data_IF_435250330539
#
_entry.id   IF_435250330539
#
_cell.length_a   1.000
_cell.length_b   1.000
_cell.length_c   1.000
_cell.angle_alpha   90.00
_cell.angle_beta   90.00
_cell.angle_gamma   90.00
#
_symmetry.space_group_name_H-M   'P 1'
#
loop_
_entity.id
_entity.type
_entity.pdbx_description
1 polymer ?
#
# COMPACT_ATOMS: atom_id res chain seq x y z
N UNK A 1 11.48 -12.12 16.83
CA UNK A 1 10.49 -12.51 18.45
C UNK A 1 9.37 -11.91 17.63
N UNK A 2 8.01 -12.77 18.20
CA UNK A 2 6.67 -12.13 17.57
C UNK A 2 6.38 -11.01 18.16
N UNK A 3 5.98 -10.07 17.58
CA UNK A 3 5.37 -8.53 18.45
C UNK A 3 3.65 -8.78 18.28
N UNK A 4 2.94 -8.20 19.18
CA UNK A 4 1.68 -7.71 19.67
C UNK A 4 1.02 -6.76 18.71
N UNK A 5 0.45 -6.10 18.02
CA UNK A 5 0.15 -5.16 16.68
C UNK A 5 -1.22 -5.47 16.96
N UNK A 6 -2.05 -3.90 17.07
CA UNK A 6 -3.71 -3.89 17.12
C UNK A 6 -4.19 -2.88 15.80
N UNK A 7 -4.87 -3.33 15.02
CA UNK A 7 -5.41 -3.49 13.43
C UNK A 7 -6.52 -2.73 13.80
N UNK A 8 -6.94 -1.24 13.42
CA UNK A 8 -8.45 -0.96 12.83
C UNK A 8 -9.03 -2.38 12.04
N UNK A 9 -10.07 -3.01 12.06
CA UNK A 9 -11.02 -3.07 10.81
C UNK A 9 -12.74 -2.73 11.51
N UNK A 10 -13.12 -2.43 10.20
CA UNK A 10 -14.95 -2.17 10.05
C UNK A 10 -15.59 -3.78 10.18
N UNK A 11 -16.14 -3.56 11.17
CA UNK A 11 -17.00 -5.13 11.46
C UNK A 11 -18.65 -4.51 10.81
N UNK A 12 -18.94 -5.44 10.08
CA UNK A 12 -20.68 -5.26 9.27
C UNK A 12 -21.60 -6.05 9.42
N UNK A 13 -20.65 -7.34 10.78
CA UNK A 13 -21.73 -8.48 11.12
C UNK A 13 -22.00 -8.21 12.83
N UNK A 14 -23.02 -8.07 13.19
CA UNK A 14 -23.47 -8.48 14.99
C UNK A 14 -23.84 -7.25 15.45
N UNK A 15 -24.78 -6.51 14.70
CA UNK A 15 -25.45 -5.21 15.20
C UNK A 15 -24.47 -3.98 15.63
N UNK A 16 -23.66 -4.24 15.70
CA UNK A 16 -22.21 -3.40 16.10
C UNK A 16 -21.97 -2.87 14.65
N UNK A 17 -22.32 -1.45 14.06
CA UNK A 17 -21.54 -1.35 12.99
C UNK A 17 -20.39 -0.37 13.31
N UNK A 18 -19.43 -0.59 13.03
CA UNK A 18 -17.80 0.47 13.50
C UNK A 18 -16.70 0.14 13.14
N UNK A 19 -15.87 0.55 13.44
CA UNK A 19 -14.44 0.61 14.03
C UNK A 19 -13.65 -0.42 15.08
N UNK A 20 -13.39 -1.35 14.72
CA UNK A 20 -12.88 -2.21 16.41
C UNK A 20 -11.88 -2.60 15.96
N UNK A 21 -10.63 -2.79 17.10
CA UNK A 21 -9.44 -3.08 17.04
C UNK A 21 -9.24 -4.84 17.28
N UNK A 22 -8.50 -5.13 16.45
CA UNK A 22 -8.68 -6.49 16.70
C UNK A 22 -6.80 -6.73 17.19
N UNK A 23 -6.25 -7.56 17.99
CA UNK A 23 -5.37 -7.77 18.61
C UNK A 23 -4.45 -8.92 17.65
N UNK A 24 -3.61 -8.86 17.08
CA UNK A 24 -2.76 -9.76 16.22
C UNK A 24 -1.58 -9.95 16.63
N UNK A 25 -0.94 -11.07 16.81
CA UNK A 25 0.72 -11.35 17.13
C UNK A 25 1.22 -12.10 15.72
N UNK A 26 2.21 -10.87 15.26
CA UNK A 26 2.84 -10.65 13.91
C UNK A 26 4.33 -11.29 14.20
N UNK A 27 4.33 -12.36 12.75
CA UNK A 27 5.84 -13.13 12.67
C UNK A 27 6.63 -11.80 11.97
N UNK A 28 8.26 -12.34 11.93
CA UNK A 28 8.62 -11.54 10.79
C UNK A 28 8.28 -12.68 9.77
N UNK A 29 8.74 -12.66 8.53
CA UNK A 29 8.40 -12.92 7.46
C UNK A 29 9.39 -12.35 6.25
N UNK A 30 10.39 -13.72 5.94
CA UNK A 30 11.24 -13.02 4.46
C UNK A 30 10.45 -12.87 3.51
N UNK A 31 9.37 -13.28 3.37
CA UNK A 31 8.49 -13.01 2.24
C UNK A 31 8.25 -11.65 1.89
N UNK A 32 7.75 -10.87 3.11
CA UNK A 32 7.80 -9.60 3.09
C UNK A 32 8.56 -8.99 3.14
N UNK A 33 9.67 -9.18 3.96
CA UNK A 33 11.18 -8.69 3.85
C UNK A 33 11.96 -8.35 1.86
N UNK A 34 11.30 -9.32 1.30
CA UNK A 34 12.20 -9.57 -0.10
C UNK A 34 11.40 -8.75 -1.04
N UNK A 35 9.44 -8.66 -0.47
CA UNK A 35 8.81 -7.90 -1.21
C UNK A 35 9.14 -6.67 -1.47
N UNK A 36 9.53 -5.83 -0.18
CA UNK A 36 9.88 -4.88 -0.03
C UNK A 36 11.64 -3.92 -0.77
N UNK A 37 12.38 -5.17 -1.38
CA UNK A 37 13.30 -4.78 -2.28
C UNK A 37 12.75 -4.51 -3.57
N UNK A 38 11.18 -4.73 -3.84
CA UNK A 38 10.76 -3.77 -5.12
C UNK A 38 9.66 -3.55 -4.77
N UNK A 39 9.70 -1.91 -5.18
CA UNK A 39 9.03 -1.33 -4.68
C UNK A 39 7.44 -1.57 -5.89
N UNK A 40 7.63 -1.82 -7.13
CA UNK A 40 6.26 -1.73 -8.14
C UNK A 40 5.78 -3.14 -7.28
N UNK A 41 6.26 -4.09 -7.29
CA UNK A 41 5.65 -5.84 -7.17
C UNK A 41 5.42 -5.25 -5.37
N UNK A 42 5.65 -5.05 -4.54
CA UNK A 42 4.95 -4.04 -2.93
C UNK A 42 3.68 -3.54 -3.52
N UNK A 43 3.59 -2.68 -4.12
CA UNK A 43 2.62 -1.89 -4.85
C UNK A 43 1.10 -2.58 -5.47
N UNK A 44 1.56 -3.46 -6.26
CA UNK A 44 1.02 -4.62 -7.07
C UNK A 44 0.03 -5.46 -5.97
N UNK A 45 0.87 -5.95 -4.80
CA UNK A 45 0.43 -6.93 -3.78
C UNK A 45 -0.26 -6.45 -3.05
N UNK A 46 -0.14 -4.90 -1.93
CA UNK A 46 -1.23 -3.94 -1.11
C UNK A 46 -2.69 -3.83 -2.25
N UNK A 47 -2.28 -2.89 -3.53
CA UNK A 47 -3.18 -2.11 -4.23
C UNK A 47 -3.43 -2.15 -5.41
N UNK A 48 -2.88 -3.61 -6.11
CA UNK A 48 -3.15 -3.94 -7.58
C UNK A 48 -4.65 -4.29 -8.05
N UNK A 49 -5.41 -3.96 -7.08
CA UNK A 49 -7.12 -4.73 -7.06
C UNK A 49 -7.46 -3.59 -6.48
N UNK A 50 -7.13 -1.85 -7.16
CA UNK A 50 -7.83 -1.00 -6.60
C UNK A 50 -9.01 -0.65 -7.99
N UNK A 51 -10.02 -0.45 -7.37
CA UNK A 51 -11.25 -0.01 -8.57
C UNK A 51 -11.84 1.76 -7.83
N UNK A 52 -11.86 2.15 -8.51
CA UNK A 52 -12.30 3.96 -8.12
C UNK A 52 -14.06 3.12 -8.16
N UNK A 53 -14.17 4.18 -7.10
CA UNK A 53 -15.43 4.07 -6.19
C UNK A 53 -16.63 4.79 -7.14
N UNK A 54 -17.56 4.36 -6.84
CA UNK A 54 -18.95 5.41 -7.72
C UNK A 54 -19.10 6.56 -7.43
N UNK A 55 -19.21 7.60 -8.53
CA UNK A 55 -19.29 9.13 -7.48
C UNK A 55 -18.03 9.99 -7.20
N UNK A 56 -16.56 8.90 -7.24
CA UNK A 56 -15.87 9.90 -7.29
C UNK A 56 -14.99 10.61 -8.05
N UNK A 57 -14.42 11.64 -8.45
CA UNK A 57 -13.77 12.65 -9.60
C UNK A 57 -12.50 11.75 -9.83
N UNK A 58 -11.92 11.87 -11.22
CA UNK A 58 -10.98 11.36 -11.42
C UNK A 58 -9.84 12.18 -11.15
N UNK A 59 -10.13 13.00 -10.61
CA UNK A 59 -8.93 13.89 -9.46
C UNK A 59 -8.91 13.39 -8.49
N UNK A 60 -9.65 13.23 -7.72
CA UNK A 60 -9.87 12.76 -6.34
C UNK A 60 -9.37 10.94 -6.62
N UNK A 61 -9.50 10.47 -7.23
CA UNK A 61 -9.29 9.39 -7.35
C UNK A 61 -7.39 9.00 -7.76
N UNK A 62 -6.90 9.84 -9.02
CA UNK A 62 -5.54 9.72 -8.94
C UNK A 62 -4.67 10.26 -8.23
N UNK A 63 -5.62 11.32 -6.59
CA UNK A 63 -5.02 12.15 -5.78
C UNK A 63 -4.87 10.21 -4.65
N UNK A 64 -5.59 9.52 -4.65
CA UNK A 64 -5.46 8.30 -4.22
C UNK A 64 -4.83 7.08 -4.06
N UNK A 65 -4.74 7.06 -5.78
CA UNK A 65 -3.46 6.40 -6.34
C UNK A 65 -2.64 6.83 -6.35
N UNK A 66 -2.18 8.63 -6.32
CA UNK A 66 -0.80 8.43 -5.60
C UNK A 66 -0.40 8.48 -4.37
N UNK A 67 -1.26 9.00 -3.19
CA UNK A 67 -1.50 8.23 -1.94
C UNK A 67 -1.03 6.85 -1.66
N UNK A 68 -1.40 6.19 -2.28
CA UNK A 68 -0.98 4.42 -2.09
C UNK A 68 -0.01 4.23 -2.62
N UNK A 69 0.55 4.69 -3.68
CA UNK A 69 2.00 4.90 -4.32
C UNK A 69 3.08 5.32 -3.25
N UNK A 70 2.62 6.45 -2.36
CA UNK A 70 3.68 7.11 -1.42
C UNK A 70 3.87 6.14 -0.92
N UNK A 71 2.82 5.76 0.78
CA UNK A 71 2.80 4.82 1.23
C UNK A 71 3.81 3.42 0.92
N UNK A 72 3.47 2.47 0.06
CA UNK A 72 4.38 1.57 -0.14
C UNK A 72 5.98 2.17 -0.67
N UNK A 73 5.71 2.99 -1.59
CA UNK A 73 7.44 3.37 -1.79
C UNK A 73 7.87 3.83 -0.26
N UNK A 74 7.79 4.72 0.41
CA UNK A 74 7.95 5.30 1.43
C UNK A 74 9.11 3.93 2.10
N UNK A 75 7.69 2.99 2.58
CA UNK A 75 8.29 2.09 3.52
C UNK A 75 9.31 1.00 2.68
N UNK A 76 9.35 0.89 1.38
CA UNK A 76 10.45 0.21 0.37
C UNK A 76 11.78 0.97 0.57
N UNK A 77 11.81 2.19 0.58
CA UNK A 77 12.62 3.67 0.45
C UNK A 77 13.57 3.14 1.72
N UNK A 78 12.46 3.51 3.19
CA UNK A 78 12.80 2.95 4.73
C UNK A 78 13.59 1.86 4.71
N UNK A 79 13.13 0.91 3.81
CA UNK A 79 14.01 -0.65 3.81
C UNK A 79 15.13 -0.66 2.78
N UNK A 80 15.51 0.41 1.73
CA UNK A 80 16.41 0.02 1.32
C UNK A 80 17.08 0.98 1.73
N UNK A 81 17.16 1.99 2.31
CA UNK A 81 18.18 2.98 2.65
C UNK A 81 18.12 4.24 1.87
N UNK A 82 17.48 4.51 1.33
CA UNK A 82 17.39 5.23 -0.03
C UNK A 82 15.94 6.79 0.34
N UNK A 83 16.13 7.28 0.24
CA UNK A 83 14.76 8.59 0.13
C UNK A 83 13.21 8.56 -0.50
N UNK A 84 11.86 8.56 -0.79
CA UNK A 84 11.19 8.36 -0.97
C UNK A 84 11.25 9.19 -2.06
N UNK A 85 11.80 10.29 -2.35
CA UNK A 85 11.72 11.35 -3.44
C UNK A 85 12.76 10.41 -4.42
N UNK A 86 13.64 10.51 -3.99
CA UNK A 86 14.66 9.39 -5.23
C UNK A 86 14.04 8.66 -6.13
N UNK A 87 13.14 7.61 -4.95
CA UNK A 87 12.36 6.58 -5.43
C UNK A 87 10.94 6.62 -6.22
N UNK A 88 10.28 8.06 -5.84
CA UNK A 88 9.53 8.72 -7.04
C UNK A 88 9.61 9.13 -8.15
N UNK A 89 11.15 9.64 -7.90
CA UNK A 89 11.69 10.17 -8.89
C UNK A 89 11.92 9.01 -10.65
N UNK A 90 12.51 8.26 -10.10
CA UNK A 90 13.13 6.83 -10.50
C UNK A 90 11.49 6.17 -11.30
N UNK A 91 10.78 5.84 -10.31
CA UNK A 91 9.45 5.70 -11.29
C UNK A 91 8.86 6.73 -12.22
N UNK A 92 8.83 7.94 -11.15
CA UNK A 92 8.37 8.89 -12.63
C UNK A 92 8.88 8.99 -13.87
N UNK A 93 10.30 8.30 -13.50
CA UNK A 93 11.12 8.70 -15.29
C UNK A 93 11.32 7.06 -15.83
N UNK A 94 10.59 6.21 -15.21
CA UNK A 94 10.13 5.53 -16.28
C UNK A 94 9.20 5.08 -17.29
N UNK A 95 9.37 4.90 -18.57
CA UNK A 95 8.47 5.23 -19.79
C UNK A 95 7.38 4.58 -19.83
N UNK A 96 6.31 4.92 -18.86
CA UNK A 96 4.54 4.50 -19.19
C UNK A 96 4.66 3.18 -19.40
N UNK A 97 4.65 1.81 -19.11
CA UNK A 97 4.42 0.95 -18.72
C UNK A 97 3.15 0.74 -19.69
N UNK A 98 2.44 0.87 -21.26
CA UNK A 98 2.14 1.54 -22.02
C UNK A 98 0.25 1.17 -21.40
N UNK A 99 -0.21 2.15 -21.70
CA UNK A 99 -1.88 2.43 -21.68
C UNK A 99 -2.28 1.01 -23.16
N UNK A 100 -2.75 -0.19 -22.14
CA UNK A 100 -3.36 -1.04 -23.47
C UNK A 100 -4.37 -1.63 -22.93
N UNK A 101 -5.22 -0.86 -23.68
CA UNK A 101 -7.09 -1.16 -24.87
C UNK A 101 -7.90 -1.89 -23.54
#
# INVERSE_FOLDING_TARGET
TTVREEFPTYRTSDNDEGVVWLEEYVLPSDEYHDLLKNPEKAYEHYFGSLVRPDGVSNRDWDNHVYASYSVVFELCALHLGTSLFEMLCTYAKQPSKNTLH
#
